data_IF_810017606137
#
_entry.id   IF_810017606137
#
_cell.length_a   1.000
_cell.length_b   1.000
_cell.length_c   1.000
_cell.angle_alpha   90.00
_cell.angle_beta   90.00
_cell.angle_gamma   90.00
#
_symmetry.space_group_name_H-M   'P 1'
#
loop_
_entity.id
_entity.type
_entity.pdbx_description
1 polymer ?
#
# COMPACT_ATOMS: atom_id res chain seq x y z
N UNK A 1 5.92 6.49 5.15
CA UNK A 1 6.17 5.89 4.57
C UNK A 1 5.14 6.44 3.15
N UNK A 2 5.86 6.59 1.66
CA UNK A 2 4.96 6.16 0.69
C UNK A 2 4.37 4.59 0.27
N UNK A 3 3.03 4.80 0.15
CA UNK A 3 2.67 3.36 -0.02
C UNK A 3 2.49 3.27 -1.51
N UNK A 4 2.74 2.49 -2.23
CA UNK A 4 2.31 2.78 -3.83
C UNK A 4 2.00 0.94 -3.76
N UNK A 5 0.79 1.28 -4.37
CA UNK A 5 -0.62 0.25 -5.21
C UNK A 5 -0.43 -0.45 -6.18
N UNK A 6 -0.33 -1.32 -6.65
CA UNK A 6 -0.45 -1.24 -8.30
C UNK A 6 -1.21 -2.98 -8.51
N UNK A 7 -1.85 -3.07 -9.33
CA UNK A 7 -2.16 -4.11 -9.99
C UNK A 7 -1.71 -4.60 -11.05
N UNK A 8 -1.20 -6.02 -11.10
CA UNK A 8 -0.36 -6.52 -12.06
C UNK A 8 -0.73 -6.99 -13.34
N UNK A 9 -2.08 -7.31 -13.37
CA UNK A 9 -2.73 -7.77 -14.38
C UNK A 9 -4.31 -7.20 -14.72
N UNK A 10 -4.86 -6.24 -13.42
CA UNK A 10 -5.50 -6.37 -12.82
C UNK A 10 -6.44 -4.75 -12.45
N UNK A 11 -7.11 -4.26 -12.56
CA UNK A 11 -7.88 -2.91 -12.42
C UNK A 11 -7.89 -3.09 -10.27
N UNK A 12 -7.02 -2.48 -10.11
CA UNK A 12 -7.26 -2.61 -8.38
C UNK A 12 -8.66 -1.26 -8.26
N UNK A 13 -9.88 -2.11 -7.41
CA UNK A 13 -10.57 -0.83 -7.23
C UNK A 13 -10.49 -0.28 -5.98
N UNK A 14 -10.95 1.35 -5.86
CA UNK A 14 -10.50 2.57 -4.92
C UNK A 14 -10.58 2.06 -3.54
N UNK A 15 -11.60 1.04 -3.21
CA UNK A 15 -11.77 0.16 -1.95
C UNK A 15 -10.80 -0.48 -1.59
N UNK A 16 -10.38 -0.99 -2.19
CA UNK A 16 -9.02 -2.14 -2.03
C UNK A 16 -7.97 -1.09 -1.76
N UNK A 17 -7.48 0.30 -3.18
CA UNK A 17 -6.39 1.09 -2.29
C UNK A 17 -6.59 1.19 -1.33
N UNK A 18 -7.79 2.24 -1.06
CA UNK A 18 -8.06 2.63 0.75
C UNK A 18 -7.76 1.76 1.66
N UNK A 19 -7.92 0.49 1.80
CA UNK A 19 -7.89 -0.45 2.20
C UNK A 19 -6.19 -0.78 2.33
N UNK A 20 -5.66 -0.98 1.52
CA UNK A 20 -4.25 -1.70 1.37
C UNK A 20 -3.07 -0.07 1.75
N UNK A 21 -3.53 1.20 1.73
CA UNK A 21 -3.07 2.04 2.17
C UNK A 21 -3.19 2.34 3.89
N UNK A 22 -4.50 2.24 4.39
CA UNK A 22 -4.84 1.92 5.88
C UNK A 22 -4.01 0.88 6.78
N UNK A 23 -4.08 -0.38 5.77
CA UNK A 23 -3.10 -1.77 6.34
C UNK A 23 -1.96 -1.16 6.60
N UNK A 24 -1.32 -0.13 5.77
CA UNK A 24 0.03 0.04 5.89
C UNK A 24 0.71 1.00 6.51
N UNK A 25 -0.46 2.48 6.66
CA UNK A 25 -0.14 2.88 7.98
C UNK A 25 -0.07 2.45 9.41
N UNK A 26 -0.62 1.26 9.38
CA UNK A 26 -0.37 0.71 10.58
C UNK A 26 1.19 0.03 11.08
N UNK A 27 2.37 0.06 9.68
CA UNK A 27 3.58 -0.35 9.54
C UNK A 27 4.43 1.38 9.90
N UNK A 28 3.69 2.67 9.61
CA UNK A 28 4.41 3.79 10.06
C UNK A 28 4.57 4.03 11.16
N UNK A 29 4.04 3.11 12.25
CA UNK A 29 4.63 3.15 13.64
C UNK A 29 5.66 2.41 13.90
N UNK A 30 6.40 1.36 13.00
CA UNK A 30 7.27 1.06 13.43
C UNK A 30 8.51 1.27 12.53
N UNK A 31 8.28 1.41 11.40
CA UNK A 31 9.33 1.84 10.22
C UNK A 31 9.22 3.67 10.23
N UNK A 32 10.40 3.77 10.30
CA UNK A 32 11.31 5.29 9.75
C UNK A 32 10.39 5.66 8.24
N UNK A 33 10.46 6.83 8.46
CA UNK A 33 9.71 7.74 7.36
C UNK A 33 10.60 7.66 5.82
N UNK A 34 12.02 7.18 5.90
CA UNK A 34 12.53 6.58 4.70
C UNK A 34 12.11 5.01 4.20
N UNK A 35 11.17 4.49 4.61
CA UNK A 35 10.98 3.31 3.98
C UNK A 35 9.64 3.53 2.79
N UNK A 36 9.67 2.55 1.72
CA UNK A 36 8.25 2.76 1.22
C UNK A 36 7.76 1.41 1.36
N UNK A 37 6.59 1.39 0.95
CA UNK A 37 5.76 0.53 0.76
C UNK A 37 5.36 -0.06 -0.73
N UNK A 38 5.88 -1.19 -1.42
CA UNK A 38 4.81 -1.45 -2.71
C UNK A 38 4.29 -2.94 -2.44
N UNK A 39 2.46 -2.71 -2.96
CA UNK A 39 1.54 -3.87 -2.97
C UNK A 39 1.44 -4.38 -4.44
N UNK A 40 1.94 -4.89 -4.58
CA UNK A 40 1.45 -5.97 -5.79
C UNK A 40 0.06 -6.94 -5.84
N UNK A 41 -1.22 -6.69 -6.50
CA UNK A 41 -2.41 -7.47 -6.57
C UNK A 41 -2.26 -8.45 -7.63
N UNK A 42 -2.32 -9.77 -7.82
CA UNK A 42 -1.71 -10.79 -8.87
C UNK A 42 -3.37 -11.09 -8.94
#
# INVERSE_FOLDING_TARGET
MKTIVKGKNIEVPDRVRDYAVRKMERLDRILDDRSDAVVEFS
#
